data_IF_484467173060
#
_entry.id   IF_484467173060
#
_cell.length_a   1.000
_cell.length_b   1.000
_cell.length_c   1.000
_cell.angle_alpha   90.00
_cell.angle_beta   90.00
_cell.angle_gamma   90.00
#
_symmetry.space_group_name_H-M   'P 1'
#
loop_
_entity.id
_entity.type
_entity.pdbx_description
1 polymer ?
#
# COMPACT_ATOMS: atom_id res chain seq x y z
N UNK A 1 18.79 14.03 19.84
CA UNK A 1 17.40 14.24 18.90
C UNK A 1 17.19 13.35 17.95
N UNK A 2 17.90 13.76 16.29
CA UNK A 2 17.60 12.90 15.54
C UNK A 2 17.24 11.12 15.56
N UNK A 3 18.31 10.71 16.26
CA UNK A 3 18.07 9.35 16.49
C UNK A 3 16.68 8.77 16.82
N UNK A 4 16.14 9.45 17.52
CA UNK A 4 14.90 9.82 18.25
C UNK A 4 13.37 9.62 16.92
N UNK A 5 13.77 10.77 16.33
CA UNK A 5 12.87 10.88 15.02
C UNK A 5 13.40 10.30 13.70
N UNK A 6 14.45 9.57 13.45
CA UNK A 6 14.49 8.34 12.71
C UNK A 6 13.79 7.07 13.45
N UNK A 7 13.89 6.96 14.42
CA UNK A 7 13.38 5.63 15.10
C UNK A 7 12.08 5.77 15.40
N UNK A 8 11.11 7.13 15.23
CA UNK A 8 9.74 7.50 14.99
C UNK A 8 9.28 6.95 13.53
N UNK A 9 10.27 7.94 12.89
CA UNK A 9 9.61 7.44 11.31
C UNK A 9 9.75 6.52 10.75
N UNK A 10 10.89 5.53 11.09
CA UNK A 10 10.89 3.95 11.07
C UNK A 10 8.85 3.14 11.79
N UNK A 11 8.99 3.42 12.84
CA UNK A 11 7.68 2.96 13.21
C UNK A 11 6.85 3.41 13.03
N UNK A 12 6.70 5.12 12.70
CA UNK A 12 5.59 5.35 11.59
C UNK A 12 5.16 4.65 10.29
N UNK A 13 6.51 4.30 9.52
CA UNK A 13 6.57 3.61 8.33
C UNK A 13 6.25 2.08 8.18
N UNK A 14 5.98 1.75 9.48
CA UNK A 14 5.71 0.21 10.39
C UNK A 14 4.19 0.16 10.07
N UNK A 15 3.77 1.44 10.87
CA UNK A 15 2.17 1.40 11.06
C UNK A 15 1.54 1.66 9.63
N UNK A 16 2.57 2.62 9.16
CA UNK A 16 1.52 2.42 7.22
C UNK A 16 1.52 1.09 6.97
N UNK A 17 2.66 0.38 6.65
CA UNK A 17 3.18 -0.93 5.84
C UNK A 17 2.30 -1.91 6.43
N UNK A 18 2.14 -1.71 8.04
CA UNK A 18 1.12 -2.86 8.51
C UNK A 18 -0.46 -2.90 7.81
N UNK A 19 -0.73 -1.26 7.92
CA UNK A 19 -2.35 -0.53 7.37
C UNK A 19 -2.87 -1.54 6.48
N UNK A 20 -1.59 -1.41 5.54
CA UNK A 20 -1.59 -1.75 3.35
C UNK A 20 -1.94 -3.05 3.57
N UNK A 21 -0.94 -3.78 4.19
CA UNK A 21 -1.10 -5.25 4.31
C UNK A 21 -2.74 -5.83 4.42
N UNK A 22 -2.78 -4.86 5.78
CA UNK A 22 -3.91 -5.21 6.87
C UNK A 22 -5.05 -5.21 6.19
N UNK A 23 -5.51 -4.21 5.36
CA UNK A 23 -6.42 -4.38 4.09
C UNK A 23 -6.69 -4.68 3.37
N UNK A 24 -5.42 -5.19 2.51
CA UNK A 24 -5.24 -5.69 1.21
C UNK A 24 -6.00 -7.52 1.94
N UNK A 25 -5.49 -7.86 2.74
CA UNK A 25 -5.52 -9.18 3.00
C UNK A 25 -7.16 -9.67 4.15
N UNK A 26 -7.63 -8.63 4.44
CA UNK A 26 -8.26 -8.56 5.13
C UNK A 26 -9.75 -9.01 4.20
N UNK A 27 -10.82 -10.31 4.92
CA UNK A 27 -11.89 -10.72 4.05
C UNK A 27 -12.66 -10.11 4.30
N UNK A 28 -13.25 -9.17 3.30
CA UNK A 28 -14.71 -8.16 3.28
C UNK A 28 -15.90 -8.66 4.30
N UNK A 29 -16.32 -10.07 4.17
CA UNK A 29 -17.20 -10.72 4.60
C UNK A 29 -17.17 -10.59 6.26
N UNK A 30 -15.72 -10.68 6.91
CA UNK A 30 -15.85 -10.41 7.74
C UNK A 30 -15.48 -8.88 8.87
N UNK A 31 -15.18 -7.79 7.78
CA UNK A 31 -15.27 -6.77 8.24
C UNK A 31 -16.87 -6.24 8.13
N UNK A 32 -17.63 -6.63 7.25
CA UNK A 32 -18.77 -6.54 7.27
C UNK A 32 -19.96 -7.00 7.98
N UNK A 33 -19.75 -8.31 8.59
CA UNK A 33 -20.28 -9.29 10.14
C UNK A 33 -20.11 -8.03 11.11
N UNK A 34 -18.71 -7.64 11.03
CA UNK A 34 -18.20 -6.78 12.30
C UNK A 34 -18.96 -5.40 12.33
N UNK A 35 -19.02 -4.80 11.42
CA UNK A 35 -20.02 -3.79 11.06
C UNK A 35 -21.38 -3.77 11.48
N UNK A 36 -22.32 -5.16 10.63
CA UNK A 36 -23.49 -5.11 11.45
C UNK A 36 -23.32 -5.66 12.65
N UNK A 37 -22.77 -5.76 13.53
CA UNK A 37 -22.75 -5.83 14.74
C UNK A 37 -22.23 -4.61 15.35
N UNK A 38 -22.08 -3.60 15.08
CA UNK A 38 -22.30 -2.35 15.69
C UNK A 38 -20.99 -1.62 15.78
N UNK A 39 -19.39 -2.36 14.91
CA UNK A 39 -18.20 -1.93 15.29
C UNK A 39 -18.01 -0.69 14.30
N UNK A 40 -18.25 0.49 14.46
CA UNK A 40 -17.59 1.62 13.71
C UNK A 40 -16.51 1.61 12.77
N UNK A 41 -16.02 1.23 13.80
CA UNK A 41 -14.31 1.27 13.14
C UNK A 41 -14.22 -0.47 12.11
N UNK A 42 -15.20 -1.29 11.82
CA UNK A 42 -14.72 -1.96 10.92
C UNK A 42 -15.72 -1.58 9.57
N UNK A 43 -16.77 -0.56 9.77
CA UNK A 43 -17.58 -0.01 9.22
C UNK A 43 -16.59 1.35 8.38
N UNK A 44 -15.58 1.38 8.88
CA UNK A 44 -14.55 2.44 8.19
C UNK A 44 -13.64 1.73 7.47
N UNK A 45 -13.00 0.27 8.12
CA UNK A 45 -12.44 -0.15 7.33
C UNK A 45 -13.08 -0.76 6.47
N UNK A 46 -13.98 -1.60 5.87
CA UNK A 46 -15.09 -1.97 5.39
C UNK A 46 -14.96 -0.83 3.75
N UNK A 47 -15.65 0.55 4.30
CA UNK A 47 -15.32 1.45 3.50
C UNK A 47 -14.06 2.02 2.78
N UNK A 48 -12.89 1.67 3.20
CA UNK A 48 -11.66 1.93 3.10
C UNK A 48 -11.23 0.87 1.71
N UNK A 49 -11.83 -0.61 2.32
CA UNK A 49 -11.38 -1.63 1.94
C UNK A 49 -12.90 -1.78 -0.04
N UNK A 50 -13.62 -0.62 -0.22
CA UNK A 50 -14.22 -0.58 -0.87
C UNK A 50 -13.97 0.44 -2.02
N UNK A 51 -12.74 1.47 -1.65
CA UNK A 51 -12.16 2.13 -2.21
C UNK A 51 -10.64 1.86 -2.30
N UNK A 52 -9.78 0.92 -2.88
CA UNK A 52 -8.71 0.37 -2.39
C UNK A 52 -7.81 1.64 -3.01
N UNK A 53 -8.05 1.74 -4.15
CA UNK A 53 -7.03 2.49 -4.93
C UNK A 53 -6.91 4.42 -3.83
N UNK A 54 -8.11 4.57 -3.63
CA UNK A 54 -7.36 6.52 -3.05
C UNK A 54 -6.62 5.45 -1.31
N UNK A 55 -7.02 4.29 -0.71
CA UNK A 55 -6.15 4.06 0.28
C UNK A 55 -4.86 3.73 0.01
N UNK A 56 -4.56 2.79 -0.77
CA UNK A 56 -3.33 2.39 -0.86
C UNK A 56 -2.49 3.38 -1.78
N UNK A 57 -3.09 4.46 -2.85
CA UNK A 57 -2.19 5.80 -2.77
C UNK A 57 -2.18 6.81 -1.42
N UNK A 58 -3.04 6.96 -0.58
CA UNK A 58 -2.36 7.67 0.60
C UNK A 58 -1.54 6.88 1.24
N UNK A 59 -1.49 5.17 1.49
CA UNK A 59 -0.49 4.69 2.39
C UNK A 59 0.69 4.94 1.93
N UNK A 60 0.82 5.13 0.27
CA UNK A 60 2.31 4.82 -0.69
C UNK A 60 2.96 6.46 -0.87
N UNK A 61 2.09 6.98 -0.40
CA UNK A 61 2.50 8.80 -0.21
C UNK A 61 3.36 8.71 1.15
N UNK A 62 2.18 8.40 2.28
CA UNK A 62 3.03 8.46 3.25
C UNK A 62 4.44 7.79 3.37
N UNK A 63 4.62 6.26 2.69
CA UNK A 63 5.84 5.62 2.81
C UNK A 63 7.06 6.54 2.14
N UNK A 64 6.79 6.91 1.28
CA UNK A 64 7.32 7.79 0.64
C UNK A 64 7.86 8.81 0.84
N UNK A 65 7.04 9.62 1.72
CA UNK A 65 7.52 11.01 2.10
C UNK A 65 8.09 10.60 3.92
N UNK A 66 7.74 9.36 4.60
CA UNK A 66 9.06 8.89 5.28
C UNK A 66 10.53 8.29 5.15
N UNK A 67 9.96 7.54 4.20
CA UNK A 67 11.98 7.76 3.14
C UNK A 67 12.18 8.58 3.13
N UNK A 68 11.81 9.43 2.22
CA UNK A 68 12.55 10.50 2.39
C UNK A 68 13.10 11.45 3.16
N UNK A 69 11.70 11.71 3.99
CA UNK A 69 12.47 12.24 5.57
C UNK A 69 13.36 11.40 6.48
N UNK A 70 13.67 10.26 6.18
CA UNK A 70 14.40 9.52 7.15
C UNK A 70 15.48 9.57 6.50
N UNK A 71 16.04 9.79 4.83
CA UNK A 71 16.55 9.75 4.48
C UNK A 71 17.66 10.90 4.85
N UNK A 72 16.82 11.96 4.87
CA UNK A 72 17.39 13.51 5.18
C UNK A 72 17.61 13.42 6.81
N UNK A 73 17.16 12.90 7.40
CA UNK A 73 17.65 13.33 8.93
C UNK A 73 19.04 12.02 9.06
N UNK A 74 19.00 10.79 8.60
CA UNK A 74 19.94 10.07 8.38
C UNK A 74 21.37 10.88 7.66
N UNK A 75 21.57 11.40 6.95
CA UNK A 75 23.05 11.75 6.46
C UNK A 75 23.20 12.95 7.21
N UNK A 76 22.79 13.53 8.28
CA UNK A 76 23.60 15.11 8.89
C UNK A 76 24.27 14.79 9.83
N UNK A 77 24.28 14.57 10.85
CA UNK A 77 24.58 14.03 12.46
C UNK A 77 24.91 12.58 12.27
N UNK A 78 24.50 11.75 11.95
CA UNK A 78 24.77 10.30 12.29
C UNK A 78 26.14 10.07 11.84
N UNK A 79 25.92 10.75 10.33
CA UNK A 79 27.10 10.37 9.44
C UNK A 79 28.34 10.87 9.81
N UNK A 80 28.46 12.41 10.97
CA UNK A 80 29.24 13.29 10.87
C UNK A 80 29.89 12.57 12.26
N UNK A 81 29.16 11.84 13.41
CA UNK A 81 29.54 10.77 14.35
C UNK A 81 30.13 10.21 14.21
N UNK A 82 30.44 9.36 13.07
CA UNK A 82 30.88 7.86 12.60
C UNK A 82 31.81 8.57 12.01
N UNK A 83 32.08 9.88 10.99
CA UNK A 83 33.05 10.08 10.05
C UNK A 83 33.75 10.73 11.28
N UNK A 84 33.85 11.18 12.56
CA UNK A 84 34.95 11.75 13.47
C UNK A 84 35.31 10.69 14.21
N UNK A 85 34.83 9.69 14.38
CA UNK A 85 35.05 8.39 14.50
C UNK A 85 36.23 7.47 13.74
N UNK A 86 35.94 7.47 12.50
CA UNK A 86 37.00 7.16 11.64
C UNK A 86 38.07 7.97 11.23
N UNK A 87 37.78 9.01 11.63
CA UNK A 87 38.97 10.20 11.24
C UNK A 87 39.83 9.82 12.43
N UNK A 88 39.98 9.07 13.13
CA UNK A 88 41.31 8.57 14.06
C UNK A 88 41.80 7.85 13.67
N UNK A 89 41.59 6.95 12.44
CA UNK A 89 41.99 5.96 11.95
C UNK A 89 42.94 6.42 10.83
N UNK A 90 44.10 6.32 10.93
CA UNK A 90 44.88 7.14 10.09
C UNK A 90 45.04 6.48 8.45
N UNK A 91 44.91 5.13 8.01
CA UNK A 91 44.53 4.68 7.16
C UNK A 91 43.05 4.81 6.61
N UNK A 92 42.00 4.96 7.06
CA UNK A 92 40.97 5.41 6.89
C UNK A 92 40.36 6.55 6.65
N UNK A 93 41.18 7.92 7.53
CA UNK A 93 41.26 9.20 7.81
C UNK A 93 40.48 10.21 5.64
N UNK A 94 41.20 9.52 4.75
CA UNK A 94 41.14 9.62 3.63
C UNK A 94 39.60 9.58 3.16
N UNK A 95 39.11 8.55 3.22
CA UNK A 95 37.58 7.44 2.93
C UNK A 95 36.40 7.88 4.02
N UNK A 96 37.06 8.55 5.46
CA UNK A 96 35.60 8.22 6.29
C UNK A 96 34.26 9.13 6.09
N UNK A 97 34.90 10.42 5.23
CA UNK A 97 32.90 10.93 4.69
C UNK A 97 32.78 9.13 4.15
N UNK A 98 33.29 9.07 2.67
CA UNK A 98 32.33 8.18 2.08
C UNK A 98 31.87 6.71 2.70
N UNK A 99 32.86 6.54 3.58
CA UNK A 99 33.22 5.00 4.27
C UNK A 99 31.74 5.02 5.32
N UNK A 100 31.77 6.58 6.19
CA UNK A 100 30.61 6.72 7.01
C UNK A 100 29.24 7.06 6.26
N UNK A 101 29.09 7.48 5.02
CA UNK A 101 27.87 7.47 4.90
C UNK A 101 27.16 6.00 4.53
N UNK A 102 28.07 5.36 3.86
CA UNK A 102 28.11 3.55 3.24
C UNK A 102 27.27 3.14 4.63
N UNK A 103 28.12 2.87 5.62
CA UNK A 103 28.13 2.44 6.77
C UNK A 103 26.43 2.49 7.58
N UNK A 104 26.27 3.77 7.75
CA UNK A 104 25.40 4.61 8.28
C UNK A 104 24.03 4.37 7.22
N UNK A 105 24.00 4.49 5.85
CA UNK A 105 22.78 4.12 4.81
C UNK A 105 22.87 2.91 5.44
N UNK A 106 23.79 1.26 4.87
CA UNK A 106 23.42 0.21 5.38
C UNK A 106 22.86 0.26 6.65
N UNK A 107 22.99 0.18 7.47
CA UNK A 107 22.79 -0.02 9.23
C UNK A 107 21.52 0.59 9.18
N UNK A 108 20.64 2.00 8.66
CA UNK A 108 19.93 2.96 8.62
C UNK A 108 18.41 1.67 7.43
N UNK A 109 19.29 1.25 6.50
CA UNK A 109 18.14 0.30 5.93
C UNK A 109 17.74 -0.52 6.13
N UNK A 110 18.84 -1.48 7.15
CA UNK A 110 18.48 -2.45 7.86
C UNK A 110 17.10 -2.11 8.31
N UNK A 111 17.21 -1.36 9.43
CA UNK A 111 16.64 -1.09 10.59
C UNK A 111 14.96 -0.68 9.63
N UNK A 112 15.60 0.10 8.68
CA UNK A 112 13.72 0.57 8.47
C UNK A 112 13.69 -0.46 7.60
N UNK A 113 14.08 -1.10 6.85
CA UNK A 113 13.40 -2.60 6.19
C UNK A 113 13.00 -3.79 7.20
N UNK A 114 13.66 -3.95 8.06
CA UNK A 114 13.19 -4.89 9.41
C UNK A 114 11.87 -4.37 10.24
N UNK A 115 12.33 -3.09 10.54
CA UNK A 115 10.91 -2.78 11.86
C UNK A 115 10.07 -1.46 10.69
N UNK A 116 10.37 -1.23 9.74
CA UNK A 116 9.25 -0.34 9.27
C UNK A 116 8.90 -1.21 7.81
N UNK A 117 8.82 -2.36 7.66
CA UNK A 117 8.15 -3.21 6.44
C UNK A 117 7.90 -4.23 7.26
N UNK A 118 9.16 -5.20 6.94
CA UNK A 118 8.83 -7.08 7.23
C UNK A 118 8.27 -6.84 8.44
N UNK A 119 8.41 -6.58 9.70
CA UNK A 119 7.77 -7.16 11.08
C UNK A 119 6.39 -6.56 10.88
N UNK A 120 6.52 -5.55 10.75
CA UNK A 120 4.73 -4.48 10.61
C UNK A 120 3.69 -5.23 9.54
N UNK A 121 4.36 -5.73 8.07
CA UNK A 121 3.65 -6.52 7.34
C UNK A 121 3.59 -8.06 7.43
N UNK A 122 4.30 -8.93 8.59
CA UNK A 122 4.04 -9.72 9.41
C UNK A 122 3.17 -10.07 10.16
N UNK A 123 2.89 -8.88 10.87
CA UNK A 123 2.30 -8.50 12.02
C UNK A 123 0.83 -8.48 11.26
N UNK A 124 0.38 -7.43 10.29
CA UNK A 124 -0.63 -7.27 9.41
C UNK A 124 -1.30 -8.51 8.40
N UNK A 125 -0.71 -9.23 8.40
CA UNK A 125 -0.78 -10.56 7.85
C UNK A 125 -1.73 -11.63 9.17
N UNK A 126 -1.05 -11.65 10.15
CA UNK A 126 -1.64 -12.54 10.96
C UNK A 126 -2.44 -11.89 11.80
N UNK A 127 -3.22 -10.40 11.80
CA UNK A 127 -3.86 -9.96 12.25
C UNK A 127 -4.91 -8.84 11.31
N UNK A 128 -5.47 -9.30 10.64
CA UNK A 128 -5.68 -8.49 8.66
C UNK A 128 -6.84 -7.47 9.36
N UNK A 129 -7.92 -8.63 9.86
CA UNK A 129 -9.54 -7.57 10.24
C UNK A 129 -9.36 -6.85 11.86
N UNK A 130 -8.48 -7.41 12.71
CA UNK A 130 -8.27 -6.05 13.97
C UNK A 130 -7.75 -5.15 13.70
N UNK A 131 -6.74 -5.10 12.76
CA UNK A 131 -5.32 -4.08 12.20
C UNK A 131 -6.38 -2.93 11.67
N UNK A 132 -6.94 -3.58 10.34
CA UNK A 132 -7.61 -3.10 9.49
C UNK A 132 -8.54 -1.98 10.11
N UNK A 133 -9.13 -2.66 11.03
CA UNK A 133 -10.48 -1.78 12.01
C UNK A 133 -9.84 -0.84 12.87
N UNK A 134 -8.71 -1.49 14.10
CA UNK A 134 -8.33 -0.06 14.40
C UNK A 134 -7.04 0.95 13.90
N UNK A 135 -6.79 0.55 12.73
CA UNK A 135 -6.19 1.72 11.73
C UNK A 135 -7.09 2.24 10.68
N UNK A 136 -8.58 2.02 10.92
CA UNK A 136 -9.18 2.49 9.89
C UNK A 136 -9.47 4.19 10.02
N UNK A 137 -9.46 4.28 11.59
CA UNK A 137 -9.79 5.70 11.98
C UNK A 137 -8.76 7.36 11.19
N UNK A 138 -7.52 6.73 11.57
CA UNK A 138 -6.34 7.64 11.49
C UNK A 138 -6.14 7.16 10.01
N UNK A 139 -6.62 6.42 9.15
CA UNK A 139 -6.25 6.38 7.94
C UNK A 139 -7.58 6.76 6.91
N UNK A 140 -8.48 6.87 7.43
CA UNK A 140 -9.55 7.56 6.91
C UNK A 140 -9.17 9.22 6.95
N UNK A 141 -8.80 9.81 7.94
CA UNK A 141 -8.38 11.20 8.23
C UNK A 141 -7.11 11.43 7.07
N UNK A 142 -6.55 10.56 7.61
CA UNK A 142 -4.94 11.09 6.61
C UNK A 142 -5.70 10.84 4.91
N UNK A 143 -6.37 10.11 4.43
CA UNK A 143 -6.98 9.90 3.10
C UNK A 143 -7.53 11.21 2.70
N UNK A 144 -7.74 11.69 3.88
CA UNK A 144 -8.94 13.00 3.71
C UNK A 144 -7.83 13.95 3.11
N UNK A 145 -6.96 14.53 3.97
CA UNK A 145 -6.17 15.29 3.98
C UNK A 145 -5.23 15.02 2.41
N UNK A 146 -4.76 14.06 2.07
CA UNK A 146 -3.87 13.63 0.92
C UNK A 146 -4.53 13.55 -0.41
N UNK A 147 -6.48 13.43 -0.30
CA UNK A 147 -7.48 13.35 -1.40
C UNK A 147 -6.87 14.67 -2.64
N UNK A 148 -6.43 15.67 -2.43
CA UNK A 148 -5.89 16.36 -3.73
C UNK A 148 -4.82 16.26 -4.11
N UNK A 149 -3.81 15.45 -3.04
CA UNK A 149 -2.71 15.18 -3.67
C UNK A 149 -3.13 13.74 -5.29
N UNK A 150 -3.77 12.99 -4.27
CA UNK A 150 -4.12 12.00 -4.84
C UNK A 150 -5.02 11.95 -6.58
N UNK A 151 -5.75 13.08 -6.57
CA UNK A 151 -6.29 13.74 -7.44
C UNK A 151 -5.45 14.14 -8.52
N UNK A 152 -4.66 14.55 -8.35
CA UNK A 152 -3.59 15.36 -9.31
C UNK A 152 -2.56 14.34 -10.15
N UNK A 153 -2.18 13.38 -8.87
CA UNK A 153 -1.73 12.31 -9.28
C UNK A 153 -2.22 11.00 -9.95
N UNK A 154 -3.95 11.15 -10.07
CA UNK A 154 -4.25 10.56 -10.89
C UNK A 154 -5.13 11.00 -12.14
N UNK A 155 -4.74 12.67 -12.13
CA UNK A 155 -4.74 12.80 -13.43
C UNK A 155 -3.82 13.40 -14.22
N UNK A 156 -2.27 13.16 -13.56
CA UNK A 156 -1.19 12.70 -14.48
C UNK A 156 -0.92 11.45 -14.72
N UNK A 157 -1.62 10.80 -13.88
CA UNK A 157 -1.69 9.16 -14.75
C UNK A 157 -2.48 8.96 -15.47
N UNK A 158 -3.57 9.43 -15.47
CA UNK A 158 -4.73 9.67 -16.64
C UNK A 158 -4.27 10.29 -18.28
N UNK A 159 -3.30 11.40 -18.03
CA UNK A 159 -2.44 12.44 -18.88
C UNK A 159 -1.77 11.07 -19.42
N UNK A 160 -0.49 10.40 -18.81
CA UNK A 160 0.54 10.08 -19.36
C UNK A 160 -0.06 8.46 -19.81
N UNK A 161 -0.91 7.91 -19.55
CA UNK A 161 -2.09 6.52 -20.31
C UNK A 161 -2.36 7.00 -21.52
N UNK A 162 -3.15 8.10 -21.76
CA UNK A 162 -3.41 8.53 -22.98
C UNK A 162 -2.56 8.98 -23.74
N UNK A 163 -1.29 9.44 -23.18
CA UNK A 163 0.27 9.81 -24.15
C UNK A 163 0.52 8.54 -24.99
N UNK A 164 0.39 7.88 -23.91
CA UNK A 164 0.76 6.26 -24.49
C UNK A 164 -0.30 5.07 -25.35
N UNK A 165 -1.45 5.85 -25.18
CA UNK A 165 -2.61 4.91 -26.11
C UNK A 165 -3.31 4.44 -25.08
N UNK A 166 -2.66 4.01 -23.88
CA UNK A 166 -3.69 3.09 -23.05
C UNK A 166 -4.79 3.48 -21.91
N UNK A 167 -5.84 2.97 -22.70
CA UNK A 167 -7.13 3.32 -22.45
C UNK A 167 -7.49 2.89 -20.86
N UNK A 168 -7.89 3.48 -19.59
CA UNK A 168 -8.21 2.58 -18.53
C UNK A 168 -9.70 1.82 -18.92
N UNK A 169 -9.39 0.57 -18.67
CA UNK A 169 -10.64 -0.08 -18.80
C UNK A 169 -11.60 0.29 -17.29
N UNK A 170 -12.33 1.01 -17.34
CA UNK A 170 -13.56 1.09 -16.25
C UNK A 170 -13.75 -0.24 -15.96
N UNK A 171 -13.48 -1.35 -14.41
CA UNK A 171 -14.08 -2.13 -13.99
C UNK A 171 -15.67 -1.87 -14.37
N UNK A 172 -16.11 -3.06 -15.10
CA UNK A 172 -17.61 -3.02 -15.18
C UNK A 172 -18.31 -2.64 -16.82
N UNK A 173 -17.60 -2.88 -18.03
CA UNK A 173 -18.42 -3.27 -19.13
C UNK A 173 -17.20 -4.55 -19.22
N UNK A 174 -18.14 -5.71 -18.87
CA UNK A 174 -17.60 -7.00 -19.72
C UNK A 174 -18.52 -6.83 -21.35
N UNK A 175 -17.68 -6.76 -22.13
CA UNK A 175 -17.77 -7.27 -23.54
C UNK A 175 -19.16 -8.21 -24.01
N UNK A 176 -19.78 -7.84 -24.62
CA UNK A 176 -20.85 -9.35 -25.57
C UNK A 176 -20.09 -10.29 -25.59
N UNK A 177 -18.68 -10.23 -26.20
CA UNK A 177 -18.16 -11.69 -26.60
C UNK A 177 -17.29 -12.02 -25.47
N UNK A 178 -16.92 -11.05 -24.11
CA UNK A 178 -16.62 -11.52 -22.74
C UNK A 178 -17.92 -12.19 -22.19
N UNK A 179 -19.18 -12.01 -22.29
CA UNK A 179 -20.20 -12.31 -21.97
C UNK A 179 -20.44 -14.03 -22.31
N UNK A 180 -20.49 -13.79 -24.09
CA UNK A 180 -20.66 -15.20 -24.78
C UNK A 180 -19.69 -15.92 -24.19
N UNK A 181 -18.18 -15.77 -24.18
CA UNK A 181 -16.96 -16.63 -23.47
C UNK A 181 -17.37 -17.09 -22.57
N UNK A 182 -17.99 -16.42 -21.67
CA UNK A 182 -18.04 -17.26 -20.27
C UNK A 182 -19.20 -18.29 -20.21
N UNK A 183 -20.44 -17.68 -21.08
CA UNK A 183 -21.47 -18.48 -21.59
C UNK A 183 -21.51 -20.24 -22.11
N UNK A 184 -20.35 -19.97 -23.31
CA UNK A 184 -19.27 -20.96 -24.08
C UNK A 184 -18.81 -21.70 -23.11
N UNK A 185 -17.76 -21.33 -22.02
CA UNK A 185 -17.25 -22.08 -21.18
C UNK A 185 -18.06 -22.73 -20.10
N UNK A 186 -19.48 -22.39 -19.55
CA UNK A 186 -20.03 -22.65 -18.70
C UNK A 186 -20.59 -23.57 -19.34
N UNK A 187 -21.04 -24.04 -20.82
CA UNK A 187 -21.90 -24.34 -21.65
C UNK A 187 -20.67 -26.06 -21.56
N UNK A 188 -19.77 -25.95 -22.34
CA UNK A 188 -18.66 -26.76 -22.54
C UNK A 188 -18.33 -27.57 -20.77
N UNK A 189 -18.46 -27.01 -19.60
CA UNK A 189 -17.58 -27.55 -18.43
C UNK A 189 -19.30 -28.35 -17.97
N UNK A 190 -20.56 -28.19 -18.19
CA UNK A 190 -21.57 -29.20 -17.72
C UNK A 190 -22.05 -28.56 -17.40
N UNK A 191 -22.24 -27.82 -16.74
CA UNK A 191 -23.48 -27.15 -15.40
C UNK A 191 -24.53 -26.77 -15.96
N UNK A 192 -24.92 -26.39 -17.11
CA UNK A 192 -25.39 -25.69 -17.73
C UNK A 192 -26.59 -26.58 -18.01
N UNK A 193 -27.63 -27.03 -18.04
CA UNK A 193 -28.59 -28.11 -18.32
C UNK A 193 -29.18 -27.50 -19.86
N UNK A 194 -29.39 -27.70 -20.92
CA UNK A 194 -30.21 -27.18 -22.06
C UNK A 194 -31.20 -26.52 -22.72
N UNK A 195 -31.53 -26.36 -21.45
CA UNK A 195 -33.00 -25.69 -21.11
C UNK A 195 -32.64 -24.19 -21.16
N UNK A 196 -31.87 -23.73 -20.55
CA UNK A 196 -31.41 -22.70 -20.49
C UNK A 196 -31.05 -21.20 -21.76
N UNK A 197 -30.28 -22.29 -22.63
CA UNK A 197 -30.02 -21.88 -23.92
C UNK A 197 -30.76 -21.19 -24.53
N UNK A 198 -31.99 -21.71 -25.07
CA UNK A 198 -33.26 -21.64 -25.85
C UNK A 198 -34.17 -20.52 -25.49
N UNK A 199 -33.72 -19.71 -23.71
CA UNK A 199 -34.35 -18.40 -23.42
C UNK A 199 -33.07 -17.51 -23.84
N UNK A 200 -32.08 -17.71 -23.72
CA UNK A 200 -30.87 -16.81 -23.92
C UNK A 200 -31.01 -16.13 -25.01
N UNK A 201 -30.87 -17.15 -25.97
CA UNK A 201 -31.48 -17.05 -27.59
C UNK A 201 -32.68 -16.33 -28.10
N UNK A 202 -33.65 -16.39 -26.84
CA UNK A 202 -34.91 -15.35 -27.57
C UNK A 202 -34.92 -13.99 -26.73
N UNK A 203 -34.14 -13.53 -26.26
CA UNK A 203 -33.99 -12.27 -25.25
C UNK A 203 -33.18 -11.58 -25.95
N UNK A 204 -32.31 -12.24 -26.52
CA UNK A 204 -31.20 -11.14 -27.50
C UNK A 204 -31.24 -11.21 -29.02
N UNK A 205 -32.91 -11.51 -29.66
CA UNK A 205 -33.38 -11.23 -30.74
C UNK A 205 -34.29 -10.23 -30.96
#
# INVERSE_FOLDING_TARGET
>A
MEIFIIIFLILLNGIFSMSEIALVSSRRFKLESAAKKGNSNAKRALALANNPNTFLSTVQIGITLIGILTGIFSGDKLTVDLQHSLERIVLIAPYAKPVSVVIIVIIITFFSIVFGELIPKRIGLMFPETIAAAVAKPMTFISIITKPFIWLLGKTNDLFLRILGLKHQKEGIVSEEEIKAIVQESAEGGEIQQIEQSIVQRVFA
#
